data_IF_811692288368
#
_entry.id   IF_811692288368
#
_cell.length_a   1.000
_cell.length_b   1.000
_cell.length_c   1.000
_cell.angle_alpha   90.00
_cell.angle_beta   90.00
_cell.angle_gamma   90.00
#
_symmetry.space_group_name_H-M   'P 1'
#
loop_
_entity.id
_entity.type
_entity.pdbx_description
1 polymer ?
#
# COMPACT_ATOMS: atom_id res chain seq x y z
N UNK A 1 -9.13 34.12 -4.19
CA UNK A 1 -8.77 33.51 -3.91
C UNK A 1 -9.01 32.99 -3.44
N UNK A 2 -8.70 32.59 -3.66
CA UNK A 2 -9.35 31.82 -3.01
C UNK A 2 -9.38 30.87 -3.12
N UNK A 3 -9.48 30.92 -3.31
CA UNK A 3 -9.18 30.06 -2.90
C UNK A 3 -9.31 29.39 -2.07
N UNK A 4 -9.61 28.79 -2.47
CA UNK A 4 -9.69 27.98 -2.32
C UNK A 4 -9.50 27.83 -1.45
N UNK A 5 -9.14 27.79 -1.87
CA UNK A 5 -9.54 27.26 -0.98
C UNK A 5 -10.30 26.50 0.15
N UNK A 6 -10.83 26.13 0.14
CA UNK A 6 -12.01 26.45 0.70
C UNK A 6 -11.55 24.94 0.81
N UNK A 7 -11.23 24.53 0.94
CA UNK A 7 -11.33 22.72 0.89
C UNK A 7 -12.03 22.22 1.86
N UNK A 8 -12.76 21.41 2.13
CA UNK A 8 -13.40 21.04 2.78
C UNK A 8 -12.33 20.02 3.63
N UNK A 9 -12.27 20.02 4.30
CA UNK A 9 -11.18 18.80 5.01
C UNK A 9 -11.84 17.45 5.26
N UNK A 10 -11.10 16.93 4.90
CA UNK A 10 -11.48 15.21 5.40
C UNK A 10 -10.96 14.43 3.94
N UNK A 11 -12.41 13.44 3.68
CA UNK A 11 -12.64 12.84 2.67
C UNK A 11 -12.29 13.38 1.22
N UNK A 12 -12.50 14.52 1.08
CA UNK A 12 -12.54 15.35 -0.10
C UNK A 12 -11.31 16.33 -0.21
N UNK A 13 -10.68 15.74 0.57
CA UNK A 13 -9.21 16.77 0.40
C UNK A 13 -8.26 15.87 -0.68
N UNK A 14 -7.74 16.61 -1.91
CA UNK A 14 -6.89 16.01 -2.45
C UNK A 14 -5.46 15.81 -2.24
N UNK A 15 -5.02 16.08 -1.17
CA UNK A 15 -4.06 15.61 -0.58
C UNK A 15 -4.35 13.93 0.18
N UNK A 16 -5.40 13.90 1.08
CA UNK A 16 -5.37 12.60 1.26
C UNK A 16 -6.05 11.78 0.49
N UNK A 17 -6.61 11.95 -0.40
CA UNK A 17 -7.03 11.16 -1.63
C UNK A 17 -6.23 10.63 -2.45
N UNK A 18 -4.44 11.12 -2.24
CA UNK A 18 -3.84 11.26 -3.66
C UNK A 18 -2.95 9.83 -3.20
N UNK A 19 -2.39 9.63 -3.94
CA UNK A 19 -1.48 8.12 -3.74
C UNK A 19 -0.24 8.83 -2.73
N UNK A 20 0.51 7.96 -1.75
CA UNK A 20 1.78 8.31 -1.54
C UNK A 20 3.00 8.37 -2.72
N UNK A 21 4.05 9.32 -2.81
CA UNK A 21 4.73 9.22 -4.16
C UNK A 21 5.67 8.34 -3.46
N UNK A 22 6.15 7.44 -4.44
CA UNK A 22 7.14 6.68 -4.43
C UNK A 22 8.38 6.92 -4.56
N UNK A 23 9.51 5.98 -3.85
CA UNK A 23 10.86 6.67 -4.13
C UNK A 23 11.40 6.49 -5.15
N UNK A 24 12.14 7.21 -5.66
CA UNK A 24 12.93 7.18 -7.02
C UNK A 24 13.79 5.68 -7.39
N UNK A 25 14.16 5.39 -6.00
CA UNK A 25 14.78 4.34 -5.90
C UNK A 25 14.35 3.42 -4.61
N UNK A 26 14.09 2.39 -5.02
CA UNK A 26 13.33 1.46 -4.05
C UNK A 26 14.42 0.18 -3.69
N UNK A 27 14.75 0.69 -2.23
CA UNK A 27 15.71 -0.16 -1.32
C UNK A 27 15.29 -1.30 -0.85
N UNK A 28 15.67 -2.19 -0.36
CA UNK A 28 15.49 -3.45 0.63
C UNK A 28 14.57 -3.06 1.75
N UNK A 29 15.14 -1.86 2.21
CA UNK A 29 14.14 -1.01 3.32
C UNK A 29 12.80 -0.99 3.22
N UNK A 30 12.69 0.17 1.99
CA UNK A 30 11.56 0.54 1.42
C UNK A 30 10.49 -1.25 0.77
N UNK A 31 11.00 -2.24 0.88
CA UNK A 31 9.93 -2.94 0.58
C UNK A 31 9.69 -3.73 1.56
N UNK A 32 10.52 -3.75 2.89
CA UNK A 32 10.18 -3.87 3.89
C UNK A 32 9.08 -3.10 4.67
N UNK A 33 9.15 -2.00 4.37
CA UNK A 33 8.11 -0.96 4.90
C UNK A 33 6.78 -1.24 3.91
N UNK A 34 7.28 -1.67 2.45
CA UNK A 34 5.71 -2.10 1.58
C UNK A 34 5.04 -3.38 2.48
N UNK A 35 6.15 -4.49 2.57
CA UNK A 35 5.50 -5.57 3.00
C UNK A 35 4.58 -5.22 4.35
N UNK A 36 4.82 -4.69 5.27
CA UNK A 36 4.41 -4.01 6.27
C UNK A 36 2.83 -3.15 6.04
N UNK A 37 3.13 -2.60 5.10
CA UNK A 37 1.92 -1.51 4.32
C UNK A 37 0.85 -2.46 4.05
N UNK A 38 1.01 -3.71 3.01
CA UNK A 38 0.25 -4.51 2.61
C UNK A 38 -0.02 -5.82 3.84
N UNK A 39 0.29 -6.17 4.75
CA UNK A 39 -0.03 -6.56 5.44
C UNK A 39 -0.78 -6.27 6.65
N UNK A 40 -0.78 -4.87 7.27
CA UNK A 40 -1.29 -3.94 8.10
C UNK A 40 -2.91 -3.55 7.50
N UNK A 41 -2.45 -3.25 6.11
CA UNK A 41 -3.89 -2.91 6.24
C UNK A 41 -4.35 -3.76 4.89
N UNK A 42 -4.10 -4.94 5.01
CA UNK A 42 -4.51 -5.77 3.98
C UNK A 42 -6.47 -5.66 3.95
N UNK A 43 -6.67 -5.87 2.85
CA UNK A 43 -8.52 -6.39 2.83
C UNK A 43 -9.47 -6.94 3.63
N UNK A 44 -10.15 -6.86 4.57
CA UNK A 44 -11.33 -7.37 5.20
C UNK A 44 -12.24 -7.02 4.97
N UNK A 45 -13.28 -8.58 4.58
CA UNK A 45 -14.08 -8.37 4.27
C UNK A 45 -15.51 -8.01 5.20
N UNK A 46 -16.91 -7.31 4.78
CA UNK A 46 -17.70 -7.34 5.92
C UNK A 46 -19.03 -6.60 5.04
N UNK A 47 -20.16 -7.10 5.80
CA UNK A 47 -21.14 -6.85 5.21
C UNK A 47 -21.37 -5.77 3.82
N UNK A 48 -21.15 -4.73 4.40
CA UNK A 48 -21.07 -3.76 2.99
C UNK A 48 -19.80 -3.54 2.51
N UNK A 49 -18.96 -4.58 2.13
CA UNK A 49 -17.95 -4.43 0.93
C UNK A 49 -16.21 -5.01 1.34
N UNK A 50 -15.50 -4.68 1.10
CA UNK A 50 -14.48 -4.69 1.49
C UNK A 50 -13.54 -3.40 2.43
N UNK A 51 -12.58 -3.58 3.45
CA UNK A 51 -12.17 -2.32 3.77
C UNK A 51 -10.75 -2.37 3.92
N UNK A 52 -9.75 -1.68 4.42
CA UNK A 52 -8.62 -1.73 4.98
C UNK A 52 -9.05 -2.33 6.28
N UNK A 53 -8.01 -3.34 6.95
CA UNK A 53 -8.18 -3.80 8.02
C UNK A 53 -7.64 -2.95 9.20
N UNK A 54 -6.95 -2.35 8.49
CA UNK A 54 -6.45 -1.44 9.88
C UNK A 54 -6.99 -0.20 10.37
N UNK A 55 -7.76 1.01 9.24
CA UNK A 55 -8.39 1.71 9.49
C UNK A 55 -9.73 1.77 9.37
N UNK A 56 -10.29 1.08 8.54
CA UNK A 56 -11.78 0.31 8.30
C UNK A 56 -12.43 1.63 6.53
N UNK A 57 -10.70 2.43 6.15
CA UNK A 57 -10.81 2.98 4.88
C UNK A 57 -11.77 2.30 3.89
N UNK A 58 -12.04 2.44 2.60
CA UNK A 58 -12.23 1.63 1.82
C UNK A 58 -10.81 1.00 0.71
N UNK A 59 -11.10 -0.38 0.60
CA UNK A 59 -10.01 -1.11 -0.15
C UNK A 59 -9.71 -0.83 -0.94
N UNK A 60 -8.45 -0.96 -2.20
CA UNK A 60 -6.99 -0.74 -1.34
C UNK A 60 -7.03 0.64 -0.82
N UNK A 61 -6.38 0.73 0.43
CA UNK A 61 -6.08 2.33 1.15
C UNK A 61 -5.03 2.73 0.00
N UNK A 62 -4.80 3.79 0.48
CA UNK A 62 -3.46 4.55 0.36
C UNK A 62 -2.20 3.99 0.54
N UNK A 63 -1.81 3.52 1.50
CA UNK A 63 -0.67 2.85 2.73
C UNK A 63 -1.04 1.57 1.71
N UNK A 64 -2.21 0.99 1.60
CA UNK A 64 -1.68 -0.82 0.50
C UNK A 64 -1.34 -0.53 -1.14
N UNK A 65 -1.66 0.43 -1.66
CA UNK A 65 -1.34 1.30 -3.23
C UNK A 65 -0.16 1.00 -2.71
N UNK A 66 1.02 2.00 -2.40
CA UNK A 66 1.88 2.37 -1.85
C UNK A 66 2.61 1.16 -2.16
N UNK A 67 2.06 -0.30 -0.71
CA UNK A 67 2.71 -0.92 -0.75
C UNK A 67 3.21 -2.19 -1.75
N UNK A 68 1.85 -2.38 -2.58
CA UNK A 68 1.94 -3.02 -3.75
C UNK A 68 2.55 -2.28 -5.09
N UNK A 69 2.76 -1.02 -5.11
CA UNK A 69 3.05 -0.55 -6.36
C UNK A 69 4.85 -0.58 -5.88
N UNK A 70 5.23 -0.43 -4.42
CA UNK A 70 6.63 -0.85 -4.19
C UNK A 70 7.31 -1.55 -4.32
N UNK A 71 6.45 -3.31 -3.90
CA UNK A 71 6.59 -4.06 -4.48
C UNK A 71 7.02 -5.02 -5.84
N UNK A 72 6.04 -3.96 -6.29
CA UNK A 72 5.81 -4.34 -7.73
C UNK A 72 7.33 -3.83 -8.36
N UNK A 73 8.01 -2.62 -8.15
CA UNK A 73 9.04 -1.79 -8.64
C UNK A 73 10.09 -3.23 -8.32
N UNK A 74 9.85 -3.28 -6.80
CA UNK A 74 11.07 -4.03 -6.49
C UNK A 74 10.98 -5.75 -7.20
N UNK A 75 10.47 -6.19 -7.90
CA UNK A 75 9.87 -7.18 -8.75
C UNK A 75 9.32 -8.00 -8.48
N UNK A 76 8.61 -8.08 -7.68
CA UNK A 76 7.55 -9.03 -7.33
C UNK A 76 6.33 -9.04 -7.98
N UNK A 77 5.69 -10.43 -8.38
CA UNK A 77 4.73 -10.38 -9.03
C UNK A 77 3.50 -10.65 -7.95
N UNK A 78 1.63 -10.26 -8.60
CA UNK A 78 0.89 -10.20 -7.62
C UNK A 78 0.76 -11.25 -6.95
N UNK A 79 0.89 -12.30 -7.52
CA UNK A 79 1.37 -13.85 -6.48
C UNK A 79 1.78 -13.83 -5.61
N UNK A 80 2.83 -13.32 -5.79
CA UNK A 80 3.56 -13.16 -4.45
C UNK A 80 3.46 -12.14 -3.14
N UNK A 81 2.94 -11.16 -3.75
CA UNK A 81 2.55 -10.37 -2.69
C UNK A 81 1.03 -10.57 -2.08
N UNK A 82 0.24 -11.57 -2.77
CA UNK A 82 -0.81 -11.85 -2.25
C UNK A 82 -0.56 -13.05 -1.23
N UNK A 83 0.52 -14.13 -1.35
CA UNK A 83 1.20 -14.69 -0.44
C UNK A 83 1.77 -14.35 1.10
N UNK A 84 2.51 -12.87 0.56
CA UNK A 84 2.87 -12.13 1.26
C UNK A 84 1.33 -11.67 2.32
N UNK A 85 0.69 -11.18 1.81
CA UNK A 85 -0.72 -11.13 2.46
C UNK A 85 -1.29 -12.01 3.49
N UNK A 86 -1.23 -13.50 2.82
CA UNK A 86 -2.43 -14.24 2.83
C UNK A 86 -1.05 -14.86 4.57
N UNK A 87 0.27 -14.34 4.25
CA UNK A 87 0.93 -14.91 5.56
C UNK A 87 0.70 -14.59 6.70
N UNK A 88 0.41 -12.85 6.63
CA UNK A 88 -0.01 -12.40 7.70
C UNK A 88 1.45 -11.94 8.52
N UNK A 89 2.22 -11.68 8.31
CA UNK A 89 3.48 -11.44 8.79
C UNK A 89 3.96 -10.29 8.50
N UNK A 90 3.82 -9.13 9.11
CA UNK A 90 4.54 -7.91 8.61
C UNK A 90 5.91 -7.56 8.85
N UNK A 91 6.37 -8.48 9.49
CA UNK A 91 8.41 -8.38 9.67
C UNK A 91 8.87 -9.44 8.37
N UNK A 92 7.60 -9.76 7.55
CA UNK A 92 8.71 -10.87 6.55
C UNK A 92 9.09 -10.42 5.59
N UNK A 93 10.18 -10.93 5.43
CA UNK A 93 11.18 -10.36 4.27
C UNK A 93 10.76 -10.53 2.74
N UNK A 94 10.46 -9.73 1.95
CA UNK A 94 10.47 -9.79 0.73
C UNK A 94 11.24 -10.71 -0.16
N UNK A 95 11.08 -11.66 -1.20
CA UNK A 95 12.17 -12.05 -1.60
C UNK A 95 12.73 -11.39 -2.44
N UNK A 96 13.92 -11.13 -3.03
CA UNK A 96 15.03 -10.38 -3.56
C UNK A 96 14.54 -11.10 -5.19
N UNK A 97 14.76 -9.80 -5.88
CA UNK A 97 14.53 -10.40 -7.22
C UNK A 97 15.55 -11.22 -7.77
N UNK A 98 15.05 -11.62 -8.75
CA UNK A 98 16.26 -12.85 -9.68
C UNK A 98 17.08 -11.68 -10.25
N UNK A 99 18.06 -11.82 -10.47
CA UNK A 99 18.49 -10.77 -11.97
C UNK A 99 18.95 -11.65 -12.99
N UNK A 100 18.76 -11.17 -14.20
CA UNK A 100 18.94 -12.27 -15.17
C UNK A 100 20.18 -12.15 -15.42
N UNK A 101 20.77 -13.39 -15.68
CA UNK A 101 22.28 -13.72 -15.64
C UNK A 101 23.14 -12.98 -16.80
#
# INVERSE_FOLDING_TARGET
MSSGTAVSPGVDDPEVLRDIPLPPYVTGEDAQFAVRAVVVHAPRRWSGGVVCRNDASPHPCRLHRWGTRVLTLRGLHAAEIAALIERGDPAAVPPTPKRPA
#
